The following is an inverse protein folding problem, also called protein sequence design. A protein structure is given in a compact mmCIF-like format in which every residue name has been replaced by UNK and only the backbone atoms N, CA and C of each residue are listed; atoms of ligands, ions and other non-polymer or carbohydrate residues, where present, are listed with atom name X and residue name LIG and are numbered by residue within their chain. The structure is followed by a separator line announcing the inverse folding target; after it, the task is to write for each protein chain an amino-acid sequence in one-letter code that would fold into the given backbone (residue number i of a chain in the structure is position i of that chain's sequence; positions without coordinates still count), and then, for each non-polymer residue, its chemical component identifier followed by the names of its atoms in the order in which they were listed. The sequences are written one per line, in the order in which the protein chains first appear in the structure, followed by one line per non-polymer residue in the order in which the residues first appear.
data_IF_047072489958
#
_entry.id   IF_047072489958
#
_cell.length_a   1.000
_cell.length_b   1.000
_cell.length_c   1.000
_cell.angle_alpha   90.00
_cell.angle_beta   90.00
_cell.angle_gamma   90.00
#
_symmetry.space_group_name_H-M   'P 1'
#
loop_
_entity.id
_entity.type
_entity.pdbx_description
1 polymer ?
#
# COMPACT_ATOMS: atom_id res chain seq x y z
N UNK A 1 25.97 28.61 2.34
CA UNK A 1 24.13 29.12 2.95
C UNK A 1 23.38 28.79 1.54
N UNK A 2 23.80 28.69 0.37
CA UNK A 2 22.55 28.23 -0.78
C UNK A 2 22.67 26.64 -0.38
N UNK A 3 23.73 25.81 -0.28
CA UNK A 3 24.22 24.92 0.02
C UNK A 3 23.70 24.46 2.06
N UNK A 4 23.54 24.33 2.54
CA UNK A 4 22.76 24.72 3.46
C UNK A 4 21.18 24.55 3.87
N UNK A 5 20.92 25.31 3.07
CA UNK A 5 19.43 25.46 2.98
C UNK A 5 19.17 24.15 2.44
N UNK A 6 19.29 24.07 1.03
CA UNK A 6 19.05 23.13 0.25
C UNK A 6 19.36 21.15 0.96
N UNK A 7 20.16 21.37 1.93
CA UNK A 7 20.51 20.56 2.57
C UNK A 7 19.62 19.72 3.94
N UNK A 8 19.43 21.44 4.43
CA UNK A 8 18.41 21.10 5.41
C UNK A 8 16.99 20.87 4.78
N UNK A 9 16.54 21.17 3.86
CA UNK A 9 15.21 20.93 3.21
C UNK A 9 15.49 19.39 2.73
N UNK A 10 16.23 18.91 2.34
CA UNK A 10 16.29 17.83 1.93
C UNK A 10 16.16 16.70 3.04
N UNK A 11 17.13 16.98 4.23
CA UNK A 11 17.05 16.05 5.51
C UNK A 11 15.99 16.10 5.88
N UNK A 12 14.85 17.39 5.84
CA UNK A 12 13.72 17.31 6.73
C UNK A 12 12.54 16.18 5.83
N UNK A 13 12.22 17.09 4.27
CA UNK A 13 11.76 16.00 3.14
C UNK A 13 12.24 14.49 3.21
N UNK A 14 13.41 14.13 3.48
CA UNK A 14 13.73 12.92 3.74
C UNK A 14 13.07 11.93 5.01
N UNK A 15 13.20 13.21 6.37
CA UNK A 15 12.00 12.28 7.64
C UNK A 15 11.07 12.56 7.33
N UNK A 16 10.28 13.58 6.95
CA UNK A 16 8.77 13.29 6.55
C UNK A 16 8.26 12.01 5.83
N UNK A 17 9.07 11.91 4.64
CA UNK A 17 9.06 10.46 4.14
C UNK A 17 9.20 9.20 5.19
N UNK A 18 10.26 9.32 5.88
CA UNK A 18 10.87 8.20 6.44
C UNK A 18 9.75 8.08 7.58
N UNK A 19 8.96 9.36 8.33
CA UNK A 19 7.81 9.11 9.41
C UNK A 19 6.78 8.40 8.73
N UNK A 20 6.23 9.18 7.06
CA UNK A 20 5.57 8.25 6.50
C UNK A 20 5.19 6.48 6.22
N UNK A 21 6.72 6.56 5.57
CA UNK A 21 7.08 5.41 5.31
C UNK A 21 7.22 4.22 7.24
N UNK A 22 7.21 4.48 7.71
CA UNK A 22 7.01 3.98 8.91
C UNK A 22 5.51 3.96 9.24
N UNK A 23 4.55 4.66 9.47
CA UNK A 23 2.91 4.39 9.30
C UNK A 23 2.66 3.39 8.55
N UNK A 24 3.42 3.30 7.32
CA UNK A 24 2.63 2.34 6.52
C UNK A 24 3.18 0.93 6.67
N UNK A 25 4.90 1.01 6.81
CA UNK A 25 4.98 -0.53 7.48
C UNK A 25 4.64 -1.34 8.50
N UNK A 26 4.26 -0.56 9.30
CA UNK A 26 3.42 -1.16 10.54
C UNK A 26 2.02 -1.59 10.11
N UNK A 27 1.27 -0.74 9.49
CA UNK A 27 0.12 -0.74 8.87
C UNK A 27 0.08 -2.01 8.16
N UNK A 28 0.78 -2.68 7.01
CA UNK A 28 0.66 -3.77 6.24
C UNK A 28 0.01 -4.99 6.96
N UNK A 29 0.92 -5.43 8.65
CA UNK A 29 0.62 -6.70 8.78
C UNK A 29 -0.90 -7.14 9.30
N UNK A 30 -1.65 -5.62 9.63
CA UNK A 30 -3.17 -5.49 9.73
C UNK A 30 -3.87 -5.90 8.58
N UNK A 31 -2.98 -5.17 7.08
CA UNK A 31 -3.69 -5.30 5.89
C UNK A 31 -3.43 -6.76 5.40
N UNK A 32 -2.50 -7.40 5.70
CA UNK A 32 -2.04 -8.69 5.36
C UNK A 32 -3.08 -9.83 6.40
N UNK A 33 -3.19 -9.44 7.58
CA UNK A 33 -4.27 -10.37 8.84
C UNK A 33 -5.62 -10.32 7.65
N UNK A 34 -6.35 -8.77 8.10
CA UNK A 34 -7.39 -8.58 7.27
C UNK A 34 -8.01 -9.00 6.02
N UNK A 35 -6.84 -9.00 4.68
CA UNK A 35 -7.34 -9.28 3.55
C UNK A 35 -7.11 -11.73 3.74
N UNK A 36 -6.39 -12.00 4.39
CA UNK A 36 -6.17 -13.10 4.01
C UNK A 36 -7.59 -13.94 4.97
N UNK A 37 -7.56 -12.97 5.88
CA UNK A 37 -8.95 -13.67 6.78
C UNK A 37 -10.06 -13.52 6.52
N UNK A 38 -10.67 -12.41 5.67
CA UNK A 38 -11.50 -12.26 5.27
C UNK A 38 -11.74 -13.10 3.53
N UNK A 39 -10.64 -13.42 2.98
CA UNK A 39 -10.14 -14.45 1.96
C UNK A 39 -10.86 -15.56 2.17
N UNK A 40 -10.28 -16.02 3.06
CA UNK A 40 -10.44 -17.62 3.86
C UNK A 40 -12.15 -17.96 4.51
N UNK A 41 -12.61 -16.30 4.99
CA UNK A 41 -14.34 -16.38 5.31
C UNK A 41 -15.31 -16.63 4.41
N UNK A 42 -15.27 -16.09 2.86
CA UNK A 42 -15.51 -16.52 1.36
C UNK A 42 -15.31 -17.79 1.00
N UNK A 43 -13.93 -18.48 1.22
CA UNK A 43 -13.68 -19.79 0.83
C UNK A 43 -14.59 -20.71 1.36
N UNK A 44 -14.48 -20.50 3.00
CA UNK A 44 -15.59 -21.55 3.67
C UNK A 44 -16.96 -21.05 3.16
N UNK A 45 -17.23 -20.09 3.30
CA UNK A 45 -18.48 -19.69 2.64
C UNK A 45 -19.04 -20.46 1.23
N UNK A 46 -17.90 -20.52 0.50
CA UNK A 46 -17.91 -21.18 -0.64
C UNK A 46 -18.26 -22.76 -0.80
N UNK A 47 -17.68 -23.37 0.60
CA UNK A 47 -18.38 -24.88 0.71
C UNK A 47 -19.64 -25.24 0.94
N UNK A 48 -20.22 -23.79 1.43
CA UNK A 48 -21.83 -23.88 1.59
C UNK A 48 -22.75 -23.24 0.65
N UNK A 49 -22.48 -23.33 -0.22
CA UNK A 49 -22.78 -22.09 -1.96
C UNK A 49 -23.00 -20.91 -0.74
N UNK A 50 -22.88 -20.60 0.08
CA UNK A 50 -23.80 -18.66 0.67
C UNK A 50 -22.17 -18.00 0.67
N UNK A 51 -21.52 -17.84 -0.01
CA UNK A 51 -20.69 -16.90 -0.90
C UNK A 51 -20.84 -15.42 0.00
N UNK A 52 -22.43 -15.50 -1.01
CA UNK A 52 -22.83 -14.17 -1.01
C UNK A 52 -23.38 -13.20 0.13
N UNK A 53 -23.81 -14.35 0.86
CA UNK A 53 -24.21 -14.12 2.10
C UNK A 53 -23.42 -14.23 3.19
N UNK A 54 -21.92 -14.19 2.96
CA UNK A 54 -21.53 -14.72 4.49
C UNK A 54 -21.60 -13.64 5.48
N UNK A 55 -21.61 -12.71 5.34
CA UNK A 55 -22.02 -11.94 6.71
C UNK A 55 -23.01 -11.34 7.21
N UNK A 56 -24.21 -12.37 6.29
CA UNK A 56 -25.75 -12.55 7.07
C UNK A 56 -25.79 -13.87 7.43
N UNK A 57 -24.87 -14.66 7.34
CA UNK A 57 -24.93 -15.93 8.05
C UNK A 57 -24.15 -15.78 9.11
N UNK A 58 -24.54 -15.02 10.06
CA UNK A 58 -24.08 -14.95 11.27
C UNK A 58 -24.10 -16.35 12.01
N UNK A 59 -22.49 -16.26 13.07
CA UNK A 59 -22.53 -17.66 13.65
C UNK A 59 -21.61 -18.70 12.89
N UNK A 60 -22.02 -18.69 11.58
CA UNK A 60 -20.90 -19.62 10.83
C UNK A 60 -19.60 -18.97 11.01
N UNK A 61 -18.54 -20.36 10.57
CA UNK A 61 -17.29 -20.28 10.49
C UNK A 61 -16.94 -19.66 9.67
N UNK A 62 -17.15 -19.42 8.36
CA UNK A 62 -17.36 -18.46 7.31
C UNK A 62 -17.37 -17.00 7.66
N UNK A 63 -18.60 -16.71 8.76
CA UNK A 63 -18.39 -15.45 8.96
C UNK A 63 -17.77 -14.70 10.83
N UNK A 64 -17.42 -16.40 11.04
CA UNK A 64 -16.14 -15.73 12.47
C UNK A 64 -15.01 -15.14 11.71
N UNK A 65 -14.24 -15.95 10.43
CA UNK A 65 -13.33 -15.47 9.50
C UNK A 65 -13.55 -14.43 8.92
N UNK A 66 -14.53 -13.93 8.07
CA UNK A 66 -15.09 -12.86 7.81
C UNK A 66 -14.53 -11.34 8.92
N UNK A 67 -14.93 -12.04 10.25
CA UNK A 67 -15.07 -10.53 11.06
C UNK A 67 -13.92 -10.70 11.33
N UNK A 68 -12.95 -10.85 11.64
CA UNK A 68 -11.37 -11.19 11.78
C UNK A 68 -11.05 -10.36 10.67
N UNK A 69 -11.30 -11.08 9.41
CA UNK A 69 -10.79 -9.66 8.20
C UNK A 69 -11.31 -8.66 7.92
N UNK A 70 -12.74 -7.86 8.83
CA UNK A 70 -13.16 -6.66 8.36
C UNK A 70 -12.44 -5.50 9.74
N UNK A 71 -11.95 -6.18 11.29
CA UNK A 71 -11.20 -6.20 12.24
C UNK A 71 -9.55 -5.33 11.59
N UNK A 72 -9.14 -6.12 10.57
CA UNK A 72 -8.15 -5.78 10.16
C UNK A 72 -7.83 -4.70 9.22
N UNK A 73 -9.00 -4.83 8.59
CA UNK A 73 -8.50 -3.40 7.59
C UNK A 73 -9.72 -2.46 7.82
N UNK A 74 -10.02 -2.36 9.05
CA UNK A 74 -10.47 -1.78 9.63
C UNK A 74 -9.48 -0.72 11.10
N UNK A 75 -8.50 -1.38 11.54
CA UNK A 75 -7.69 -0.86 12.30
C UNK A 75 -6.29 -0.37 11.23
N UNK A 76 -6.45 -0.73 10.08
CA UNK A 76 -5.11 -0.42 9.02
C UNK A 76 -4.89 1.25 9.06
N UNK A 77 -6.36 1.73 9.27
CA UNK A 77 -6.47 3.62 8.80
C UNK A 77 -5.70 4.18 10.33
N UNK A 78 -6.65 3.78 11.59
CA UNK A 78 -5.70 4.34 12.92
C UNK A 78 -4.58 3.79 13.04
N UNK A 79 -4.16 2.49 12.80
CA UNK A 79 -2.78 2.31 12.93
C UNK A 79 -1.70 2.86 12.10
N UNK A 80 -1.76 2.92 10.70
CA UNK A 80 -1.16 4.41 10.01
C UNK A 80 -1.19 5.41 10.30
N UNK A 81 -1.98 6.35 10.94
CA UNK A 81 -1.92 7.79 11.59
C UNK A 81 -1.06 7.65 12.98
N UNK A 82 -1.42 6.23 14.25
CA UNK A 82 -0.49 5.98 15.18
C UNK A 82 0.75 5.84 15.13
N UNK A 83 1.44 5.28 13.63
CA UNK A 83 2.86 5.11 13.73
C UNK A 83 3.63 6.42 13.07
N UNK A 84 2.41 6.99 12.12
CA UNK A 84 3.15 8.26 11.99
C UNK A 84 3.61 9.11 12.99
N UNK A 85 2.44 9.38 13.88
CA UNK A 85 2.60 9.99 15.01
C UNK A 85 4.32 9.42 15.76
N UNK A 86 4.25 8.24 15.85
CA UNK A 86 4.89 7.51 16.63
C UNK A 86 6.03 7.89 16.11
N UNK A 87 6.74 7.99 14.82
CA UNK A 87 7.97 8.16 13.99
C UNK A 87 8.68 9.16 14.44
N UNK A 88 7.59 10.56 14.82
CA UNK A 88 7.98 12.05 15.03
C UNK A 88 8.08 11.59 16.54
N UNK A 89 7.14 11.31 17.54
CA UNK A 89 7.23 11.91 18.59
C UNK A 89 7.69 10.40 19.89
N UNK A 90 7.46 9.39 19.36
CA UNK A 90 7.99 7.95 19.99
C UNK A 90 6.95 7.55 20.57
N UNK A 91 6.93 6.90 21.78
CA UNK A 91 5.31 6.22 22.25
C UNK A 91 4.78 7.42 22.70
N UNK A 92 4.86 8.55 22.94
CA UNK A 92 3.66 9.53 23.78
C UNK A 92 2.92 10.13 22.18
N UNK A 93 3.35 9.81 20.92
CA UNK A 93 2.40 10.62 20.41
C UNK A 93 1.63 9.05 19.75
N UNK A 94 1.94 7.97 19.77
CA UNK A 94 0.97 7.27 19.42
C UNK A 94 -0.24 6.57 19.65
N UNK A 95 -1.09 7.02 21.34
CA UNK A 95 -2.41 6.47 21.63
C UNK A 95 -3.24 8.24 20.67
N UNK A 96 -2.54 9.48 20.73
CA UNK A 96 -2.55 10.37 20.03
C UNK A 96 -3.35 10.19 18.74
N UNK A 97 -1.97 9.72 18.32
CA UNK A 97 -2.29 9.40 16.45
C UNK A 97 -3.17 8.64 16.11
N UNK A 98 -3.78 7.46 16.88
CA UNK A 98 -4.42 6.43 16.98
C UNK A 98 -6.19 7.11 16.87
N UNK A 99 -6.31 7.57 17.81
CA UNK A 99 -7.51 8.20 18.30
C UNK A 99 -7.88 9.12 17.55
N UNK A 100 -6.85 10.37 17.21
CA UNK A 100 -7.38 11.03 16.23
C UNK A 100 -7.50 10.25 14.76
N UNK A 101 -7.18 9.48 14.37
CA UNK A 101 -7.27 8.53 12.93
C UNK A 101 -8.79 8.04 12.95
N UNK A 102 -8.72 7.11 14.11
CA UNK A 102 -10.00 6.83 14.09
C UNK A 102 -11.38 7.31 14.35
N UNK A 103 -11.44 8.59 14.99
CA UNK A 103 -12.71 9.70 15.16
C UNK A 103 -12.98 10.44 13.85
N UNK A 104 -11.98 10.93 13.20
CA UNK A 104 -12.33 11.56 11.88
C UNK A 104 -12.83 10.10 10.99
N UNK A 105 -12.46 9.04 11.49
CA UNK A 105 -13.14 7.63 10.34
C UNK A 105 -14.70 7.62 10.23
N UNK A 106 -14.90 7.65 11.61
CA UNK A 106 -16.06 7.90 12.05
C UNK A 106 -17.31 8.86 11.66
N UNK A 107 -18.15 8.40 10.71
CA UNK A 107 -19.19 9.41 9.40
C UNK A 107 -19.75 10.13 10.36
N UNK A 108 -20.79 9.66 11.05
CA UNK A 108 -21.94 10.27 12.28
C UNK A 108 -20.98 11.47 12.93
N UNK A 109 -19.54 10.91 13.22
CA UNK A 109 -19.44 12.27 14.02
C UNK A 109 -18.69 13.15 13.18
N UNK A 110 -18.18 12.87 12.34
CA UNK A 110 -17.65 13.82 11.12
C UNK A 110 -18.58 14.58 9.98
N UNK A 111 -20.22 13.82 10.11
CA UNK A 111 -21.27 14.35 9.97
C UNK A 111 -21.84 15.97 10.52
N UNK A 112 -21.99 15.23 11.82
CA UNK A 112 -22.45 16.37 13.07
C UNK A 112 -21.56 17.13 13.54
N UNK A 113 -20.00 17.18 13.22
CA UNK A 113 -19.23 18.50 12.84
C UNK A 113 -19.31 19.44 12.08
N UNK A 114 -19.66 18.71 10.93
CA UNK A 114 -19.97 19.35 9.14
C UNK A 114 -21.58 20.38 9.82
N UNK A 115 -22.34 19.45 10.41
CA UNK A 115 -23.53 20.35 11.02
C UNK A 115 -23.00 21.79 11.58
N UNK A 116 -22.18 21.65 12.86
CA UNK A 116 -22.05 22.77 13.44
C UNK A 116 -21.11 23.60 13.07
N UNK A 117 -20.40 23.46 11.94
CA UNK A 117 -19.70 24.04 11.08
C UNK A 117 -20.20 24.76 10.21
N UNK A 118 -21.88 24.40 9.76
CA UNK A 118 -22.14 24.43 8.30
C UNK A 118 -21.83 24.22 6.78
N UNK A 119 -20.89 23.46 7.24
CA UNK A 119 -20.55 22.50 6.07
C UNK A 119 -20.72 20.89 6.00
N UNK A 120 -21.87 20.89 4.31
CA UNK A 120 -22.40 19.55 4.18
C UNK A 120 -21.45 18.65 4.00
N UNK A 121 -21.23 17.23 4.36
CA UNK A 121 -20.36 16.29 4.03
C UNK A 121 -20.05 15.29 5.26
N UNK A 122 -18.98 15.02 5.37
CA UNK A 122 -18.62 14.34 6.70
C UNK A 122 -18.70 12.67 6.66
N UNK A 123 -19.82 12.35 5.99
CA UNK A 123 -20.44 10.86 6.34
C UNK A 123 -19.60 9.91 6.09
N UNK A 124 -18.31 10.12 5.03
CA UNK A 124 -17.70 9.00 4.61
C UNK A 124 -16.44 8.63 5.24
N UNK A 125 -16.35 9.85 6.20
CA UNK A 125 -14.73 9.57 6.62
C UNK A 125 -14.23 10.39 6.19
N UNK A 126 -13.08 10.79 6.79
CA UNK A 126 -11.67 11.36 6.32
C UNK A 126 -10.49 10.44 5.79
N UNK A 127 -11.03 8.74 5.86
CA UNK A 127 -10.27 7.64 5.25
C UNK A 127 -8.89 8.21 5.37
N UNK A 128 -7.82 7.68 4.49
CA UNK A 128 -6.60 7.47 4.63
C UNK A 128 -5.68 9.14 4.81
N UNK A 129 -6.45 9.76 4.06
CA UNK A 129 -5.96 11.22 3.78
C UNK A 129 -6.13 11.98 5.26
N UNK A 130 -7.19 11.71 5.91
CA UNK A 130 -7.50 12.07 6.98
C UNK A 130 -6.16 11.49 8.08
N UNK A 131 -6.45 10.31 8.25
CA UNK A 131 -5.45 9.27 9.45
C UNK A 131 -3.36 9.59 8.74
N UNK A 132 -3.42 10.08 7.37
CA UNK A 132 -1.69 10.90 7.30
C UNK A 132 -1.71 12.40 7.78
N UNK A 133 -2.36 13.42 7.49
CA UNK A 133 -2.94 14.32 8.54
C UNK A 133 -2.50 14.23 9.96
N UNK A 134 -3.25 13.58 10.36
CA UNK A 134 -3.77 13.27 11.81
C UNK A 134 -2.85 12.96 12.49
N UNK A 135 -1.98 11.83 11.97
CA UNK A 135 -0.51 11.18 12.47
C UNK A 135 0.74 12.37 12.60
N UNK A 136 0.84 12.96 11.34
CA UNK A 136 1.60 14.36 10.97
C UNK A 136 1.04 15.34 12.42
N UNK A 137 0.27 15.41 12.11
CA UNK A 137 -0.56 17.09 13.51
C UNK A 137 -0.11 15.95 14.75
N UNK A 138 -0.56 14.96 15.26
CA UNK A 138 -0.22 14.48 16.34
C UNK A 138 1.22 13.67 16.93
N UNK A 139 1.75 13.73 15.94
CA UNK A 139 3.21 13.36 16.07
C UNK A 139 4.02 14.67 16.32
N UNK A 140 3.49 15.78 15.45
CA UNK A 140 4.53 17.44 15.82
C UNK A 140 3.91 18.24 17.07
N UNK A 141 2.15 17.93 17.43
CA UNK A 141 2.13 18.37 18.69
C UNK A 141 2.77 17.19 19.92
N UNK A 142 2.42 16.47 19.67
CA UNK A 142 3.49 15.32 20.77
C UNK A 142 5.06 15.73 21.24
N UNK A 143 5.16 15.83 20.21
CA UNK A 143 6.84 16.56 20.10
C UNK A 143 7.36 17.87 20.90
N UNK A 144 6.29 18.82 20.46
CA UNK A 144 6.27 19.72 20.69
C UNK A 144 6.13 19.77 22.26
N UNK A 145 5.02 19.14 22.70
CA UNK A 145 4.79 19.12 24.59
C UNK A 145 6.02 18.02 25.10
N UNK A 146 6.35 17.05 24.13
CA UNK A 146 7.90 16.25 24.90
C UNK A 146 8.63 17.33 25.06
N UNK A 147 9.46 18.51 24.20
CA UNK A 147 10.59 19.73 24.45
C UNK A 147 10.11 20.54 25.45
N UNK A 148 9.10 20.42 26.34
CA UNK A 148 8.65 21.19 26.97
C UNK A 148 9.27 21.18 28.30
N UNK A 149 10.20 22.19 29.54
CA UNK A 149 10.79 21.77 30.64
C UNK A 149 9.75 22.12 31.21
N UNK A 150 9.39 21.06 32.48
CA UNK A 150 8.37 20.54 33.46
C UNK A 150 9.29 20.69 35.12
N UNK A 151 8.86 20.83 36.04
CA UNK A 151 8.74 20.54 37.43
C UNK A 151 9.66 18.78 37.29
N UNK A 152 10.79 18.27 37.71
CA UNK A 152 11.19 17.17 38.11
C UNK A 152 9.94 16.14 38.43
N UNK A 153 8.96 16.28 39.62
CA UNK A 153 7.89 15.48 39.84
C UNK A 153 6.96 15.22 38.31
N UNK A 154 6.99 16.55 37.45
CA UNK A 154 5.68 16.31 36.58
C UNK A 154 6.45 15.12 35.43
N UNK A 155 7.95 15.41 35.33
CA UNK A 155 7.94 14.65 34.39
C UNK A 155 7.95 13.30 33.94
N UNK A 156 7.74 11.95 34.93
CA UNK A 156 7.49 11.13 35.20
C UNK A 156 6.25 10.63 34.10
N UNK A 157 5.42 11.36 34.47
CA UNK A 157 3.99 11.79 34.02
C UNK A 157 3.64 12.23 32.60
N UNK A 158 4.55 13.07 31.89
CA UNK A 158 4.46 13.57 30.72
C UNK A 158 4.23 12.33 29.43
N UNK A 159 4.76 11.49 29.47
CA UNK A 159 4.93 10.42 28.06
C UNK A 159 4.03 9.83 28.36
N UNK A 160 3.47 9.47 29.51
CA UNK A 160 2.36 8.51 29.57
C UNK A 160 1.15 9.08 29.93
N UNK A 161 0.58 10.26 30.76
CA UNK A 161 -0.32 11.08 30.43
C UNK A 161 -0.73 12.20 29.93
N UNK A 162 0.11 13.31 30.23
CA UNK A 162 -0.10 14.65 30.01
C UNK A 162 0.34 14.82 28.54
N UNK A 163 1.46 14.41 27.62
CA UNK A 163 1.50 14.50 26.11
C UNK A 163 0.19 13.78 25.64
N UNK A 164 0.22 12.87 25.85
CA UNK A 164 -1.23 12.29 25.04
C UNK A 164 -2.58 12.45 24.99
N UNK A 165 -2.84 13.48 26.46
CA UNK A 165 -3.83 13.13 26.94
C UNK A 165 -4.19 15.27 26.21
N UNK A 166 -2.86 16.07 26.46
CA UNK A 166 -2.72 17.37 25.68
C UNK A 166 -3.25 17.34 24.41
N UNK A 167 -2.14 15.83 23.47
CA UNK A 167 -2.04 16.41 22.26
C UNK A 167 -3.37 16.19 21.80
N UNK A 168 -4.28 15.34 22.45
CA UNK A 168 -5.21 15.06 21.90
C UNK A 168 -6.29 15.58 22.27
N UNK A 169 -6.33 16.50 23.73
CA UNK A 169 -7.40 17.40 23.41
C UNK A 169 -7.39 18.97 22.62
N UNK A 170 -6.06 18.94 22.45
CA UNK A 170 -5.72 20.16 21.82
C UNK A 170 -6.20 20.35 20.37
N UNK A 171 -5.67 18.83 19.46
CA UNK A 171 -5.94 18.71 17.81
C UNK A 171 -7.33 17.94 17.81
N UNK A 172 -8.42 17.57 18.70
CA UNK A 172 -9.65 17.16 18.27
C UNK A 172 -10.52 18.25 18.10
N UNK A 173 -10.63 19.57 18.22
CA UNK A 173 -10.88 20.55 17.79
C UNK A 173 -11.16 20.46 16.22
N UNK A 174 -9.78 20.46 15.97
CA UNK A 174 -8.70 20.91 15.04
C UNK A 174 -9.22 20.01 13.77
N UNK A 175 -9.27 18.82 14.36
CA UNK A 175 -9.53 17.57 13.17
C UNK A 175 -10.97 17.27 12.92
N UNK A 176 -11.54 17.56 14.06
CA UNK A 176 -13.07 17.60 13.77
C UNK A 176 -13.84 18.79 12.95
N UNK A 177 -13.46 20.18 13.55
CA UNK A 177 -14.17 21.16 13.09
C UNK A 177 -13.31 22.03 12.19
N UNK A 178 -12.14 22.07 11.54
CA UNK A 178 -11.29 22.86 11.15
C UNK A 178 -10.96 21.91 10.12
N UNK A 179 -10.44 20.71 10.08
CA UNK A 179 -9.77 19.68 9.01
C UNK A 179 -10.51 18.17 8.47
N UNK A 180 -11.33 17.87 9.27
CA UNK A 180 -12.31 16.43 9.33
C UNK A 180 -13.05 16.49 7.69
N UNK A 181 -14.04 17.29 8.24
CA UNK A 181 -15.12 17.77 6.95
C UNK A 181 -14.35 18.02 5.76
N UNK A 182 -13.17 19.03 5.24
CA UNK A 182 -13.03 19.43 4.16
C UNK A 182 -12.00 17.95 3.62
N UNK A 183 -11.09 17.46 4.47
CA UNK A 183 -10.53 16.26 4.04
C UNK A 183 -11.83 15.17 3.83
N UNK A 184 -12.75 14.85 4.82
CA UNK A 184 -13.69 14.02 3.84
C UNK A 184 -14.56 14.23 3.16
N UNK A 185 -14.65 15.54 2.44
CA UNK A 185 -15.23 15.98 1.16
C UNK A 185 -14.03 15.71 -0.09
N UNK A 186 -12.79 16.01 0.23
CA UNK A 186 -11.57 15.98 -0.81
C UNK A 186 -11.93 13.86 -0.93
N UNK A 187 -11.85 13.33 -0.31
CA UNK A 187 -11.87 11.98 -0.08
C UNK A 187 -12.92 11.16 -1.06
N UNK A 188 -14.40 11.88 -0.11
CA UNK A 188 -15.66 11.71 -1.31
C UNK A 188 -15.28 11.71 -2.52
N UNK A 189 -14.67 13.33 -3.18
CA UNK A 189 -14.70 13.30 -4.67
C UNK A 189 -13.64 12.43 -5.23
N UNK A 190 -12.54 12.13 -4.36
CA UNK A 190 -11.53 11.35 -4.89
C UNK A 190 -12.33 10.03 -5.52
N UNK A 191 -12.66 10.07 -4.50
CA UNK A 191 -13.93 8.33 -4.55
C UNK A 191 -14.67 8.45 -5.67
N UNK A 192 -15.36 9.35 -5.85
CA UNK A 192 -16.10 9.57 -6.86
C UNK A 192 -15.19 9.80 -8.56
N UNK A 193 -14.12 10.36 -8.39
CA UNK A 193 -13.55 10.78 -9.46
C UNK A 193 -12.75 9.04 -10.08
N UNK A 194 -12.08 8.23 -9.17
CA UNK A 194 -11.70 7.14 -9.14
C UNK A 194 -12.69 6.19 -9.70
N UNK A 195 -14.43 6.19 -9.28
CA UNK A 195 -15.03 5.38 -9.41
C UNK A 195 -15.54 5.94 -10.82
N UNK A 196 -15.59 6.70 -11.09
CA UNK A 196 -16.09 7.71 -12.98
C UNK A 196 -14.68 6.94 -13.90
N UNK A 197 -13.47 6.90 -13.35
CA UNK A 197 -12.46 6.27 -14.07
C UNK A 197 -12.59 4.77 -14.38
N UNK A 198 -13.10 3.76 -13.66
CA UNK A 198 -13.19 2.62 -13.85
C UNK A 198 -13.82 1.64 -15.46
N UNK A 199 -14.93 2.56 -15.86
CA UNK A 199 -15.18 2.60 -17.41
C UNK A 199 -14.80 2.74 -18.75
N UNK A 200 -13.38 3.63 -18.39
CA UNK A 200 -12.78 4.56 -19.47
C UNK A 200 -11.36 3.86 -19.74
N UNK A 201 -11.13 4.78 -21.06
CA UNK A 201 -9.84 4.85 -21.30
C UNK A 201 -8.54 5.40 -20.48
N UNK A 202 -9.44 6.29 -19.05
CA UNK A 202 -8.56 6.87 -17.98
C UNK A 202 -8.58 5.46 -17.42
N UNK A 203 -9.11 4.43 -17.10
CA UNK A 203 -8.84 3.11 -16.59
C UNK A 203 -6.92 2.70 -16.96
N UNK A 204 -7.04 2.87 -18.20
CA UNK A 204 -5.97 1.91 -18.38
C UNK A 204 -4.88 2.59 -17.86
N UNK A 205 -4.18 3.99 -18.21
CA UNK A 205 -3.53 4.72 -17.66
C UNK A 205 -3.41 4.43 -15.90
N UNK A 206 -4.21 5.13 -15.81
CA UNK A 206 -4.35 4.51 -14.26
C UNK A 206 -3.64 3.28 -13.34
N UNK A 207 -4.16 2.13 -14.32
CA UNK A 207 -3.42 0.94 -14.30
C UNK A 207 -1.92 0.90 -14.67
N UNK A 208 -1.60 1.70 -15.87
CA UNK A 208 -0.09 1.83 -16.24
C UNK A 208 0.85 2.50 -15.45
N UNK A 209 0.32 3.52 -14.73
CA UNK A 209 1.08 4.44 -13.51
C UNK A 209 1.25 3.09 -12.21
N UNK A 210 0.16 2.95 -11.96
CA UNK A 210 -0.03 1.91 -10.55
C UNK A 210 1.00 0.69 -10.73
N UNK A 211 0.88 0.21 -12.30
CA UNK A 211 1.96 -1.03 -12.53
C UNK A 211 3.39 -0.90 -12.68
N UNK A 212 3.82 0.16 -13.11
CA UNK A 212 5.01 0.70 -13.30
C UNK A 212 5.67 1.05 -12.19
N UNK A 213 4.64 1.68 -10.95
CA UNK A 213 5.49 2.25 -9.68
C UNK A 213 6.00 0.99 -8.73
N UNK A 214 4.28 0.19 -8.97
CA UNK A 214 4.82 -1.33 -8.45
C UNK A 214 6.21 -1.83 -8.51
N UNK A 215 6.53 -2.08 -9.86
CA UNK A 215 8.07 -2.42 -10.20
C UNK A 215 8.83 -1.88 -10.01
N UNK A 216 8.71 -0.57 -9.92
CA UNK A 216 10.35 0.52 -10.17
C UNK A 216 10.99 0.00 -9.01
N UNK A 217 10.90 -0.23 -7.52
CA UNK A 217 11.86 0.04 -6.84
C UNK A 217 11.57 -1.66 -6.25
N UNK A 218 10.63 -2.34 -6.34
CA UNK A 218 10.85 -3.96 -5.87
C UNK A 218 10.58 -4.22 -4.55
N UNK A 219 9.90 -3.64 -3.83
CA UNK A 219 9.01 -3.69 -2.45
C UNK A 219 9.82 -1.68 -1.71
N UNK A 220 10.64 -1.23 -2.42
CA UNK A 220 11.38 0.33 -2.22
C UNK A 220 9.67 0.82 -1.85
N UNK A 221 10.17 2.82 -1.88
CA UNK A 221 9.16 3.59 -1.16
C UNK A 221 8.08 3.80 -2.65
N UNK A 222 8.14 4.03 -3.79
CA UNK A 222 7.64 3.52 -4.76
C UNK A 222 6.76 2.85 -4.89
N UNK A 223 6.90 1.14 -5.03
CA UNK A 223 5.94 0.78 -5.05
C UNK A 223 4.85 0.55 -3.61
N UNK A 224 5.50 1.16 -2.39
CA UNK A 224 5.17 0.75 -1.43
C UNK A 224 3.82 2.17 -1.11
N UNK A 225 4.28 3.03 -1.93
CA UNK A 225 2.90 4.70 -2.39
C UNK A 225 2.13 3.37 -3.33
N UNK A 226 2.28 3.42 -4.20
CA UNK A 226 1.02 2.19 -4.93
C UNK A 226 0.23 1.38 -4.30
N UNK A 227 1.23 0.76 -3.34
CA UNK A 227 0.39 0.26 -2.88
C UNK A 227 -0.85 0.71 -1.66
N UNK A 228 -0.11 1.50 -0.63
CA UNK A 228 -0.46 2.73 -0.06
C UNK A 228 -1.97 3.27 -0.82
N UNK A 229 -2.14 3.68 -1.61
CA UNK A 229 -2.60 4.37 -2.70
C UNK A 229 -3.82 3.29 -2.66
N UNK A 230 -3.49 2.23 -2.97
CA UNK A 230 -4.56 1.01 -3.37
C UNK A 230 -5.79 0.32 -2.52
N UNK A 231 -4.63 0.36 -1.33
CA UNK A 231 -5.37 -0.53 -0.31
C UNK A 231 -6.09 0.69 0.83
N UNK A 232 -5.89 1.57 0.64
CA UNK A 232 -6.66 2.90 0.85
C UNK A 232 -8.25 2.97 0.67
N UNK A 233 -8.01 2.53 -0.31
CA UNK A 233 -9.47 2.88 -1.59
C UNK A 233 -10.25 1.99 -1.25
N UNK A 234 -9.46 0.85 -1.14
CA UNK A 234 -10.45 -1.11 -0.45
C UNK A 234 -11.69 -0.21 0.87
N UNK A 235 -11.25 0.86 1.49
CA UNK A 235 -12.26 0.88 2.73
C UNK A 235 -13.29 1.70 1.94
N UNK A 236 -13.34 2.65 0.73
CA UNK A 236 -14.02 3.26 0.05
C UNK A 236 -14.75 2.49 -0.97
N UNK A 237 -14.24 1.48 -1.08
CA UNK A 237 -15.35 0.75 -1.74
C UNK A 237 -14.55 0.53 -3.38
N UNK A 238 -13.79 1.01 -3.88
CA UNK A 238 -12.73 0.77 -5.03
C UNK A 238 -11.72 0.14 -4.97
N UNK A 239 -11.92 -0.90 -5.31
CA UNK A 239 -10.92 -2.32 -5.17
C UNK A 239 -10.31 -2.50 -6.96
N UNK A 240 -10.70 -1.68 -7.75
CA UNK A 240 -9.73 -2.04 -9.08
C UNK A 240 -8.59 -1.58 -8.90
N UNK A 241 -8.11 -0.26 -8.52
CA UNK A 241 -6.24 -0.21 -7.73
C UNK A 241 -5.78 -1.50 -7.36
N UNK A 242 -6.73 -1.64 -6.57
CA UNK A 242 -5.86 -3.11 -5.55
C UNK A 242 -5.58 -4.00 -6.52
N UNK A 243 -6.24 -4.36 -7.29
CA UNK A 243 -6.38 -5.42 -8.10
C UNK A 243 -5.08 -5.44 -9.89
N UNK A 244 -5.17 -4.12 -9.96
CA UNK A 244 -3.95 -3.68 -10.79
C UNK A 244 -2.33 -3.99 -10.27
N UNK A 245 -2.50 -2.82 -8.72
CA UNK A 245 -1.23 -3.37 -7.95
C UNK A 245 -0.43 -4.80 -7.36
N UNK A 246 -1.91 -5.61 -7.17
CA UNK A 246 -1.43 -6.92 -6.75
C UNK A 246 -1.03 -7.42 -8.34
N UNK A 247 -1.62 -7.72 -9.42
CA UNK A 247 -0.90 -8.33 -10.15
C UNK A 247 0.32 -7.46 -10.68
N UNK A 248 0.62 -6.65 -10.65
CA UNK A 248 1.79 -5.70 -11.42
C UNK A 248 2.51 -6.13 -10.30
N UNK A 249 2.34 -6.54 -9.14
CA UNK A 249 3.62 -6.60 -8.10
C UNK A 249 3.58 -8.23 -7.86
N UNK A 250 3.43 -9.27 -8.92
CA UNK A 250 3.84 -10.21 -9.13
C UNK A 250 4.58 -11.07 -10.11
N UNK A 251 4.49 -9.58 -10.81
CA UNK A 251 5.01 -9.75 -12.79
C UNK A 251 6.47 -10.21 -12.66
N UNK A 252 7.32 -8.99 -12.06
CA UNK A 252 8.67 -8.94 -12.06
C UNK A 252 9.48 -10.25 -11.67
N UNK A 253 9.08 -11.00 -10.47
CA UNK A 253 9.62 -12.07 -10.25
C UNK A 253 9.48 -13.41 -11.14
N UNK A 254 8.42 -13.43 -11.70
CA UNK A 254 7.50 -14.54 -12.57
C UNK A 254 8.38 -13.83 -13.63
N UNK A 255 8.26 -13.00 -14.66
CA UNK A 255 8.42 -12.69 -15.72
C UNK A 255 9.85 -12.61 -15.86
N UNK A 256 11.00 -12.49 -14.70
CA UNK A 256 12.62 -12.46 -14.77
C UNK A 256 12.67 -14.32 -15.36
N UNK A 257 11.71 -14.63 -13.96
CA UNK A 257 11.92 -16.19 -14.06
C UNK A 257 11.76 -17.04 -15.49
N UNK A 258 10.65 -16.49 -15.90
CA UNK A 258 10.78 -16.44 -17.41
C UNK A 258 11.41 -16.36 -18.42
N UNK A 259 11.85 -15.27 -18.31
CA UNK A 259 13.47 -15.07 -19.31
C UNK A 259 14.95 -15.65 -18.97
N UNK A 260 14.84 -16.32 -17.54
CA UNK A 260 16.11 -16.59 -17.20
C UNK A 260 15.60 -18.60 -17.81
N UNK A 261 14.89 -18.61 -17.90
CA UNK A 261 13.96 -20.25 -18.38
C UNK A 261 14.17 -20.38 -19.71
N UNK A 262 13.96 -19.16 -20.68
CA UNK A 262 13.73 -19.72 -22.23
C UNK A 262 15.59 -18.77 -22.87
N UNK A 263 16.51 -18.10 -21.68
CA UNK A 263 17.51 -17.76 -22.31
C UNK A 263 18.34 -17.84 -21.23
N UNK A 264 19.13 -19.00 -20.74
CA UNK A 264 20.10 -19.28 -19.09
C UNK A 264 21.49 -18.57 -19.42
N UNK A 265 21.54 -18.61 -20.91
CA UNK A 265 22.79 -17.96 -21.29
C UNK A 265 22.98 -16.37 -21.27
N UNK A 266 22.06 -16.01 -20.98
CA UNK A 266 21.69 -14.24 -20.87
C UNK A 266 22.42 -14.04 -18.88
N UNK A 267 22.35 -14.93 -17.95
CA UNK A 267 22.50 -14.81 -17.09
C UNK A 267 23.21 -16.24 -16.53
N UNK A 268 23.94 -15.87 -15.16
CA UNK A 268 25.13 -16.79 -14.29
C UNK A 268 24.14 -17.74 -14.12
N UNK A 269 25.00 -18.52 -13.84
CA UNK A 269 24.51 -19.68 -13.55
C UNK A 269 23.67 -20.16 -12.58
N UNK A 270 24.36 -19.36 -11.25
CA UNK A 270 23.56 -19.44 -10.02
C UNK A 270 22.21 -19.14 -9.96
N UNK A 271 21.70 -18.14 -10.97
CA UNK A 271 20.69 -17.14 -11.28
C UNK A 271 19.19 -18.47 -11.44
N UNK A 272 19.68 -19.39 -11.83
CA UNK A 272 18.57 -20.23 -12.40
C UNK A 272 17.86 -21.09 -11.11
N UNK A 273 18.54 -21.17 -9.94
CA UNK A 273 17.58 -21.24 -8.33
C UNK A 273 17.06 -20.45 -8.00
N UNK A 274 17.46 -18.91 -8.26
CA UNK A 274 16.97 -17.68 -8.21
C UNK A 274 15.50 -17.87 -9.32
N UNK A 275 15.77 -18.28 -10.04
CA UNK A 275 14.58 -18.32 -10.95
C UNK A 275 13.27 -19.24 -10.35
N UNK A 276 13.66 -20.10 -9.83
CA UNK A 276 12.79 -21.43 -9.42
C UNK A 276 12.01 -20.45 -8.09
N UNK A 277 12.77 -20.41 -7.15
CA UNK A 277 12.10 -19.74 -6.18
C UNK A 277 11.65 -18.39 -6.73
N UNK A 278 11.48 -17.68 -7.65
CA UNK A 278 10.96 -16.38 -8.12
C UNK A 278 9.73 -16.64 -8.27
N UNK A 279 9.46 -17.71 -8.95
CA UNK A 279 8.28 -18.26 -9.39
C UNK A 279 7.16 -18.39 -8.29
N UNK A 280 7.67 -18.85 -7.48
CA UNK A 280 7.17 -19.16 -6.31
C UNK A 280 6.83 -17.57 -5.16
N UNK A 281 7.86 -16.74 -5.24
CA UNK A 281 7.71 -15.80 -4.44
C UNK A 281 7.00 -15.05 -5.24
N UNK A 282 6.94 -14.91 -6.80
CA UNK A 282 6.06 -13.70 -7.25
C UNK A 282 4.30 -14.24 -6.74
N UNK A 283 3.96 -15.26 -7.38
CA UNK A 283 2.59 -15.76 -7.11
C UNK A 283 2.60 -15.98 -5.42
N UNK A 284 3.69 -15.73 -4.48
CA UNK A 284 3.11 -15.16 -3.17
C UNK A 284 3.07 -13.50 -3.04
N UNK A 285 2.83 -12.80 -4.14
CA UNK A 285 3.01 -11.24 -4.03
C UNK A 285 4.39 -10.67 -3.42
N UNK A 286 5.48 -11.50 -3.57
CA UNK A 286 6.78 -10.67 -2.94
C UNK A 286 7.72 -10.51 -4.07
N UNK A 287 7.58 -9.06 -4.13
CA UNK A 287 8.17 -8.76 -5.83
C UNK A 287 9.45 -8.34 -5.43
N UNK A 288 10.52 -8.96 -4.17
CA UNK A 288 12.05 -8.92 -4.01
C UNK A 288 12.39 -10.16 -4.65
N UNK A 289 12.06 -11.27 -5.27
CA UNK A 289 12.52 -12.12 -6.15
C UNK A 289 13.13 -11.60 -7.50
N UNK A 290 12.65 -10.52 -7.69
CA UNK A 290 13.39 -9.33 -8.58
C UNK A 290 14.77 -9.30 -8.24
N UNK A 291 14.87 -8.62 -7.37
CA UNK A 291 16.07 -7.95 -6.59
C UNK A 291 17.31 -8.69 -7.30
N UNK A 292 17.53 -10.01 -6.92
CA UNK A 292 18.91 -10.45 -7.36
C UNK A 292 19.27 -9.96 -9.38
N UNK A 293 18.32 -10.01 -9.87
CA UNK A 293 18.59 -10.05 -11.05
C UNK A 293 18.70 -8.70 -11.33
N UNK A 294 18.04 -7.35 -10.83
CA UNK A 294 18.10 -6.00 -10.97
C UNK A 294 19.51 -5.18 -10.34
N UNK A 295 20.09 -6.20 -9.44
CA UNK A 295 21.60 -5.37 -8.65
C UNK A 295 22.62 -6.08 -9.57
N UNK A 296 21.91 -7.19 -10.73
CA UNK A 296 23.18 -7.62 -11.71
C UNK A 296 23.00 -6.95 -12.90
N UNK A 297 21.97 -6.26 -12.88
CA UNK A 297 21.57 -5.42 -14.68
C UNK A 297 20.45 -4.88 -14.57
N UNK A 298 20.87 -3.56 -13.70
CA UNK A 298 19.60 -2.65 -13.28
C UNK A 298 19.20 -2.02 -14.47
N UNK A 299 20.11 -1.29 -15.50
CA UNK A 299 19.64 -0.82 -16.17
C UNK A 299 18.69 -1.37 -17.89
N UNK A 300 18.65 -3.02 -17.37
CA UNK A 300 18.00 -3.53 -18.47
C UNK A 300 16.38 -4.50 -17.73
N UNK A 301 16.79 -4.57 -16.53
CA UNK A 301 15.84 -5.33 -15.63
C UNK A 301 14.77 -4.59 -14.97
N UNK A 302 14.93 -3.44 -14.52
CA UNK A 302 14.31 -2.09 -14.13
C UNK A 302 13.41 -2.05 -15.17
N UNK A 303 13.52 -1.34 -16.28
CA UNK A 303 12.75 -1.00 -17.27
C UNK A 303 12.23 -2.52 -17.85
N UNK A 304 12.82 -3.61 -18.25
CA UNK A 304 11.82 -4.59 -18.62
C UNK A 304 10.53 -5.24 -17.31
N UNK A 305 10.98 -4.88 -15.85
CA UNK A 305 9.76 -4.91 -14.92
C UNK A 305 8.73 -4.56 -15.20
N UNK A 306 9.52 -2.89 -14.97
CA UNK A 306 8.47 -1.52 -15.32
C UNK A 306 7.49 -1.79 -16.45
N UNK A 307 7.73 -1.84 -17.63
CA UNK A 307 6.99 -2.24 -18.71
C UNK A 307 6.06 -3.48 -18.56
N UNK A 308 6.34 -4.13 -18.06
CA UNK A 308 5.76 -5.91 -18.12
C UNK A 308 4.46 -5.13 -17.08
N UNK A 309 5.03 -4.49 -15.69
CA UNK A 309 3.81 -4.53 -14.84
C UNK A 309 3.25 -3.55 -15.05
N UNK A 310 3.44 -2.34 -15.83
CA UNK A 310 2.51 -1.59 -16.39
C UNK A 310 1.61 -2.02 -17.28
N UNK A 311 1.92 -2.55 -18.18
CA UNK A 311 0.80 -3.67 -19.08
C UNK A 311 -0.04 -4.59 -18.85
N UNK A 312 0.33 -4.88 -17.13
CA UNK A 312 -0.42 -6.00 -16.42
C UNK A 312 -1.35 -4.98 -15.79
N UNK A 313 -1.04 -3.71 -14.92
CA UNK A 313 -1.91 -2.98 -14.41
C UNK A 313 -2.77 -2.23 -15.13
N UNK A 314 -2.63 -2.11 -16.60
CA UNK A 314 -3.48 -1.32 -17.35
C UNK A 314 -4.27 -2.29 -18.29
N UNK A 315 -4.05 -3.61 -18.34
CA UNK A 315 -5.07 -4.87 -18.75
C UNK A 315 -6.16 -5.25 -17.62
N UNK A 316 -5.60 -5.20 -16.51
CA UNK A 316 -6.27 -5.50 -14.81
C UNK A 316 -7.45 -4.60 -15.55
N UNK A 317 -7.11 -2.81 -15.24
CA UNK A 317 -8.08 -1.99 -15.06
C UNK A 317 -8.95 -1.68 -16.41
N UNK A 318 -8.39 -2.04 -17.54
CA UNK A 318 -9.27 -2.04 -18.67
C UNK A 318 -10.19 -3.29 -18.67
N UNK A 319 -10.35 -4.37 -18.29
CA UNK A 319 -10.80 -5.63 -18.30
C UNK A 319 -11.74 -5.18 -16.87
N UNK A 320 -11.89 -4.10 -15.91
CA UNK A 320 -12.64 -4.49 -14.74
C UNK A 320 -12.33 -5.58 -13.94
N UNK A 321 -10.81 -5.99 -13.81
CA UNK A 321 -10.47 -6.57 -12.72
C UNK A 321 -10.50 -6.43 -11.40
N UNK A 322 -11.11 -6.18 -10.40
CA UNK A 322 -11.41 -5.86 -8.52
C UNK A 322 -10.70 -7.12 -7.86
N UNK A 323 -10.08 -6.64 -7.06
CA UNK A 323 -9.52 -7.46 -5.80
C UNK A 323 -10.26 -6.82 -4.13
N UNK A 324 -10.90 -7.50 -3.76
CA UNK A 324 -11.32 -6.51 -1.86
C UNK A 324 -10.14 -7.27 -1.71
N UNK A 325 -9.03 -8.56 -1.24
CA UNK A 325 -8.01 -8.50 -0.72
C UNK A 325 -6.85 -7.70 -0.96
N UNK A 326 -5.96 -7.08 0.05
CA UNK A 326 -4.94 -6.33 -0.33
C UNK A 326 -3.78 -7.36 -0.44
N UNK A 327 -3.65 -8.51 0.33
CA UNK A 327 -2.47 -9.41 0.26
C UNK A 327 -2.95 -10.21 0.01
N UNK A 328 -1.97 -11.74 0.15
CA UNK A 328 -2.07 -12.92 0.02
C UNK A 328 -1.86 -13.83 -1.32
N UNK A 329 -1.42 -12.64 -2.52
CA UNK A 329 -0.77 -13.68 -3.44
C UNK A 329 -2.53 -14.60 -4.53
N UNK A 330 -1.37 -15.48 -5.15
CA UNK A 330 -2.28 -16.27 -5.69
C UNK A 330 -3.80 -17.17 -4.84
N UNK A 331 -3.23 -17.17 -3.72
CA UNK A 331 -3.87 -17.53 -2.64
C UNK A 331 -5.47 -16.72 -2.45
N UNK A 332 -5.37 -15.56 -2.72
CA UNK A 332 -6.63 -14.72 -2.53
C UNK A 332 -7.35 -14.50 -4.35
N UNK A 333 -6.94 -15.04 -5.14
CA UNK A 333 -7.53 -14.83 -6.62
C UNK A 333 -9.14 -15.31 -6.98
N UNK A 334 -9.61 -16.33 -5.96
CA UNK A 334 -10.82 -16.72 -6.10
C UNK A 334 -11.91 -15.27 -5.22
N UNK A 335 -11.15 -14.44 -4.29
CA UNK A 335 -12.03 -13.19 -4.34
C UNK A 335 -12.14 -12.09 -5.27
N UNK A 336 -11.06 -12.33 -5.90
CA UNK A 336 -11.57 -11.62 -7.28
C UNK A 336 -13.07 -11.84 -8.20
N UNK A 337 -13.21 -10.52 -8.56
CA UNK A 337 -14.53 -10.95 -9.86
C UNK A 337 -14.59 -11.15 -10.81
N UNK A 338 -13.17 -11.64 -11.11
CA UNK A 338 -12.68 -12.26 -12.73
C UNK A 338 -11.27 -13.05 -12.74
N UNK A 339 -11.25 -14.34 -11.74
CA UNK A 339 -10.33 -14.57 -11.46
C UNK A 339 -9.29 -15.46 -12.10
N UNK A 340 -10.01 -15.96 -13.52
CA UNK A 340 -9.22 -16.00 -14.56
C UNK A 340 -8.68 -14.90 -15.25
N UNK A 341 -9.46 -13.72 -15.34
CA UNK A 341 -8.60 -12.48 -15.90
C UNK A 341 -7.85 -11.84 -15.14
N UNK A 342 -7.72 -12.19 -13.76
CA UNK A 342 -7.03 -11.93 -13.07
C UNK A 342 -5.19 -12.64 -13.42
N UNK A 343 -5.35 -13.87 -13.42
CA UNK A 343 -4.40 -14.63 -13.77
C UNK A 343 -3.27 -14.58 -14.92
N UNK A 344 -4.72 -14.19 -16.29
CA UNK A 344 -4.23 -13.93 -17.23
C UNK A 344 -3.22 -12.46 -17.73
N UNK A 345 -3.70 -11.80 -16.84
CA UNK A 345 -3.17 -10.46 -16.70
C UNK A 345 -2.01 -10.43 -16.24
N UNK A 346 -1.68 -11.11 -14.95
CA UNK A 346 -0.61 -11.54 -14.43
C UNK A 346 0.54 -12.24 -15.42
N UNK A 347 0.20 -13.15 -16.22
CA UNK A 347 0.67 -14.26 -17.22
C UNK A 347 1.07 -13.01 -18.79
N UNK A 348 0.35 -12.08 -18.84
CA UNK A 348 0.74 -10.80 -20.03
C UNK A 348 1.68 -10.48 -19.43
N UNK A 349 1.73 -9.41 -18.48
CA UNK A 349 2.93 -8.69 -18.23
C UNK A 349 4.00 -9.24 -17.65
N UNK A 350 4.13 -10.86 -17.33
CA UNK A 350 5.26 -11.80 -17.00
C UNK A 350 6.40 -12.40 -18.66
N UNK A 351 5.05 -12.24 -19.31
CA UNK A 351 5.19 -12.43 -20.79
C UNK A 351 6.31 -11.20 -21.69
N UNK A 352 5.29 -9.95 -20.96
CA UNK A 352 6.18 -8.28 -21.74
C UNK A 352 7.30 -8.44 -20.82
N UNK A 353 7.70 -8.65 -19.79
CA UNK A 353 8.78 -8.73 -19.20
C UNK A 353 10.22 -9.27 -19.63
N UNK A 354 9.52 -10.83 -19.91
CA UNK A 354 10.34 -11.87 -20.18
C UNK A 354 10.83 -11.67 -21.80
N UNK A 355 9.82 -10.77 -22.60
CA UNK A 355 10.52 -10.97 -23.94
C UNK A 355 11.41 -9.78 -23.62
N UNK A 356 10.99 -8.21 -23.04
CA UNK A 356 11.45 -7.21 -23.17
C UNK A 356 13.36 -7.49 -22.66
N UNK A 357 13.30 -8.52 -21.34
CA UNK A 357 14.43 -8.50 -20.77
C UNK A 357 15.01 -9.73 -21.62
N UNK A 358 14.70 -10.51 -21.96
CA UNK A 358 15.66 -11.52 -23.48
C UNK A 358 16.02 -10.77 -24.18
N UNK A 359 14.95 -9.67 -25.01
CA UNK A 359 15.97 -9.23 -26.26
C UNK A 359 16.84 -8.03 -25.92
N UNK A 360 16.64 -7.30 -24.84
CA UNK A 360 17.93 -6.23 -24.27
C UNK A 360 18.73 -7.11 -23.61
N UNK A 361 18.55 -7.53 -23.39
CA UNK A 361 19.85 -8.63 -21.95
C UNK A 361 20.95 -9.01 -23.30
N UNK A 362 22.60 -8.79 -23.12
CA UNK A 362 23.57 -9.68 -23.67
C UNK A 362 23.72 -11.29 -23.14
N UNK A 363 24.52 -11.89 -23.93
CA UNK A 363 24.78 -13.15 -23.28
C UNK A 363 25.96 -12.95 -21.81
N UNK A 364 25.95 -13.71 -20.89
CA UNK A 364 26.77 -13.68 -19.94
C UNK A 364 28.29 -13.06 -19.75
N UNK A 365 28.28 -14.46 -20.69
CA UNK A 365 29.88 -14.80 -20.91
C UNK A 365 30.57 -13.77 -21.96
N UNK A 366 29.96 -13.06 -23.05
CA UNK A 366 30.28 -11.60 -23.69
C UNK A 366 30.21 -10.70 -23.24
N UNK A 367 29.14 -10.69 -22.05
CA UNK A 367 29.70 -9.11 -21.44
C UNK A 367 30.84 -9.06 -20.20
N UNK A 368 31.08 -11.05 -19.75
CA UNK A 368 31.99 -10.70 -18.49
C UNK A 368 33.39 -10.41 -19.41
N UNK A 369 33.44 -11.65 -20.28
CA UNK A 369 34.57 -11.15 -21.60
C UNK A 369 34.78 -9.83 -21.54
N UNK A 370 33.47 -8.51 -21.83
CA UNK A 370 34.26 -6.92 -22.76
C UNK A 370 34.58 -6.76 -21.23
N UNK A 371 34.14 -6.90 -19.74
CA UNK A 371 34.50 -6.09 -19.09
C UNK A 371 35.81 -6.37 -18.29
N UNK A 372 36.26 -7.64 -18.61
CA UNK A 372 37.73 -7.76 -18.23
C UNK A 372 39.06 -7.55 -19.04
N UNK A 373 38.57 -7.00 -20.13
CA UNK A 373 39.40 -6.33 -21.55
C UNK A 373 39.05 -5.11 -21.34
N UNK A 374 38.65 -4.46 -20.39
CA UNK A 374 38.63 -2.60 -20.29
C UNK A 374 39.30 -2.48 -18.77
N UNK A 375 39.33 -3.42 -18.27
CA UNK A 375 40.83 -3.57 -17.11
C UNK A 375 42.07 -3.62 -17.10
#
# INVERSE_FOLDING_TARGET
MANDAEDAVRSYLTSVKEDLMTGVSFMIPFVTIGGIFLALGYAVASLSNNVQDVFNSTGTAGWFLAQIGVAGLTLMVPVLGAYIAYAIADRPGLAPGFILSYIIQQGNVLQAAGDVIGLQGGSAGAGYLGAIVAGFLAGIVARWFKQRDVPEFIAPMMPVLLIPVATTAVLTPVMLFVLGVPISIANAGLTEFLSNMQGGGQAIVLGAILGAMMAADMGGPINKVAYVFSVGLISEGVTAPMAAVMIAGMVPPIGLALSNFIAPQKYAAEMYENAKSGVLLGFSFITEGAIPYAAADPARVIPSVVAGSAVAGAASMALGVNMPAPHGGIFVVPLSNQPFMFIACILLGSIVTAVIATAIKPNFDAKMAAQSSDD
#
